data_IF_149602314729
#
_entry.id   IF_149602314729
#
_cell.length_a   1.000
_cell.length_b   1.000
_cell.length_c   1.000
_cell.angle_alpha   90.00
_cell.angle_beta   90.00
_cell.angle_gamma   90.00
#
_symmetry.space_group_name_H-M   'P 1'
#
loop_
_entity.id
_entity.type
_entity.pdbx_description
1 polymer ?
#
# COMPACT_ATOMS: atom_id res chain seq x y z
N UNK A 1 -19.62 -9.75 9.70
CA UNK A 1 -18.14 -9.53 10.16
C UNK A 1 -17.74 -8.75 8.79
N UNK A 2 -17.72 -7.48 8.59
CA UNK A 2 -17.42 -6.80 7.48
C UNK A 2 -16.35 -6.84 7.71
N UNK A 3 -15.70 -7.54 6.33
CA UNK A 3 -14.16 -7.28 6.85
C UNK A 3 -13.85 -5.38 6.24
N UNK A 4 -13.08 -5.02 7.06
CA UNK A 4 -12.78 -3.49 6.47
C UNK A 4 -11.70 -3.51 5.81
N UNK A 5 -11.11 -3.41 4.44
CA UNK A 5 -9.93 -3.84 3.62
C UNK A 5 -9.71 -2.22 3.14
N UNK A 6 -8.97 -1.56 3.73
CA UNK A 6 -7.98 -0.51 3.79
C UNK A 6 -6.86 -0.48 2.63
N UNK A 7 -6.63 0.35 1.78
CA UNK A 7 -5.80 0.33 0.97
C UNK A 7 -5.13 1.92 0.70
N UNK A 8 -3.67 1.79 1.41
CA UNK A 8 -3.03 2.85 2.16
C UNK A 8 -1.68 3.07 1.08
N UNK A 9 -1.74 4.67 0.62
CA UNK A 9 -0.40 4.49 -0.06
C UNK A 9 0.66 5.36 0.85
N UNK A 10 1.76 5.50 0.53
CA UNK A 10 2.88 6.40 0.94
C UNK A 10 4.02 6.46 0.19
N UNK A 11 4.27 8.42 0.49
CA UNK A 11 5.50 8.69 -0.65
C UNK A 11 6.58 8.64 0.32
N UNK A 12 7.72 7.65 -0.55
CA UNK A 12 9.25 7.89 -0.02
C UNK A 12 9.39 9.07 0.17
N UNK A 13 9.43 9.92 0.96
CA UNK A 13 10.23 10.74 1.70
C UNK A 13 11.64 10.73 1.47
N UNK A 14 12.36 11.52 0.52
CA UNK A 14 13.88 11.31 0.19
C UNK A 14 14.95 10.80 1.52
N UNK A 15 14.47 10.74 2.38
CA UNK A 15 14.75 10.58 3.81
C UNK A 15 14.56 9.21 4.12
N UNK A 16 13.67 8.52 3.59
CA UNK A 16 13.49 6.52 4.15
C UNK A 16 12.40 6.45 4.64
N UNK A 17 11.97 7.71 5.64
CA UNK A 17 10.58 6.91 6.35
C UNK A 17 9.22 7.38 5.45
N UNK A 18 8.09 6.95 5.80
CA UNK A 18 6.79 7.09 5.39
C UNK A 18 6.24 8.10 6.10
N UNK A 19 6.33 9.64 5.45
CA UNK A 19 5.54 10.63 6.71
C UNK A 19 4.43 10.60 6.29
N UNK A 20 3.82 10.65 5.38
CA UNK A 20 2.38 10.52 4.64
C UNK A 20 1.98 9.37 4.50
N UNK A 21 1.39 8.09 5.09
CA UNK A 21 0.62 7.05 5.02
C UNK A 21 -1.10 7.95 4.58
N UNK A 22 -0.99 7.85 3.61
CA UNK A 22 -2.81 8.58 3.48
C UNK A 22 -3.42 7.21 3.00
N UNK A 23 -4.38 6.91 3.39
CA UNK A 23 -5.72 5.68 3.14
C UNK A 23 -6.82 6.68 1.87
N UNK A 24 -6.23 5.68 0.41
CA UNK A 24 -6.96 5.96 -0.55
C UNK A 24 -8.04 5.51 -0.57
N UNK A 25 -8.26 3.94 -0.32
CA UNK A 25 -9.61 3.66 -0.21
C UNK A 25 -10.03 2.71 1.17
N UNK A 26 -11.05 2.67 1.50
CA UNK A 26 -11.79 1.83 2.36
C UNK A 26 -13.16 1.01 2.58
N UNK A 27 -13.23 -0.40 2.17
CA UNK A 27 -14.18 -0.71 1.82
C UNK A 27 -13.96 -2.76 1.54
N UNK A 28 -14.50 -3.39 1.01
CA UNK A 28 -14.72 -4.60 0.41
C UNK A 28 -13.22 -5.08 0.02
N UNK A 29 -12.66 -6.23 0.66
CA UNK A 29 -11.39 -6.97 -0.12
C UNK A 29 -11.33 -7.16 -1.60
N UNK A 30 -12.88 -7.10 -2.59
CA UNK A 30 -12.69 -7.06 -3.95
C UNK A 30 -12.26 -5.41 -4.91
N UNK A 31 -12.47 -4.96 -4.03
CA UNK A 31 -12.49 -3.45 -4.47
C UNK A 31 -11.26 -2.82 -4.10
N UNK A 32 -11.08 -3.14 -2.62
CA UNK A 32 -9.55 -2.58 -1.85
C UNK A 32 -8.34 -3.52 -2.90
N UNK A 33 -8.26 -4.60 -3.41
CA UNK A 33 -7.15 -5.65 -4.27
C UNK A 33 -7.03 -4.83 -5.32
N UNK A 34 -8.39 -4.39 -6.13
CA UNK A 34 -8.15 -3.70 -7.52
C UNK A 34 -8.08 -2.59 -7.16
N UNK A 35 -8.24 -2.33 -6.46
CA UNK A 35 -7.13 -0.17 -6.26
C UNK A 35 -6.04 -0.70 -5.31
N UNK A 36 -5.39 -1.82 -5.15
CA UNK A 36 -4.37 -2.00 -4.84
C UNK A 36 -3.56 -2.49 -5.83
N UNK A 37 -3.69 -3.17 -7.01
CA UNK A 37 -3.50 -3.71 -8.23
C UNK A 37 -3.15 -2.56 -8.82
N UNK A 38 -3.97 -1.28 -9.40
CA UNK A 38 -3.65 -0.39 -9.80
C UNK A 38 -2.98 0.37 -9.58
N UNK A 39 -2.64 0.73 -8.48
CA UNK A 39 -1.86 1.74 -7.90
C UNK A 39 -0.44 1.13 -7.51
N UNK A 40 -0.25 -0.20 -7.20
CA UNK A 40 0.79 -1.10 -7.51
C UNK A 40 1.64 -0.57 -8.90
N UNK A 41 0.57 -0.99 -10.07
CA UNK A 41 1.40 -0.53 -11.56
C UNK A 41 1.41 0.86 -11.55
N UNK A 42 0.73 1.71 -11.05
CA UNK A 42 1.37 3.23 -11.26
C UNK A 42 2.39 3.33 -10.41
N UNK A 43 2.87 3.01 -9.55
CA UNK A 43 3.82 3.13 -8.52
C UNK A 43 5.06 2.65 -9.02
N UNK A 44 4.41 1.47 -9.85
CA UNK A 44 5.93 0.97 -10.51
C UNK A 44 6.49 1.71 -11.95
N UNK A 45 5.40 2.61 -12.29
CA UNK A 45 5.82 3.62 -12.94
C UNK A 45 6.07 4.59 -13.22
N UNK A 46 5.87 5.16 -11.60
CA UNK A 46 6.15 6.23 -11.31
C UNK A 46 7.32 6.40 -10.20
N UNK A 47 7.69 5.39 -9.93
CA UNK A 47 9.38 4.18 -9.41
C UNK A 47 9.26 4.71 -7.98
N UNK A 48 8.24 6.16 -7.21
CA UNK A 48 8.35 6.24 -5.91
C UNK A 48 7.19 6.32 -5.20
N UNK A 49 6.38 5.43 -5.05
CA UNK A 49 5.16 5.24 -4.13
C UNK A 49 5.31 3.94 -3.25
N UNK A 50 5.19 3.61 -2.08
CA UNK A 50 4.52 2.58 -1.55
C UNK A 50 2.99 2.19 -1.39
N UNK A 51 2.54 1.36 -1.40
CA UNK A 51 1.12 1.05 -1.25
C UNK A 51 0.85 -0.20 -0.45
N UNK A 52 0.23 -0.38 0.96
CA UNK A 52 -0.02 -1.16 1.65
C UNK A 52 -1.87 -1.67 1.74
N UNK A 53 -1.57 -2.56 1.70
CA UNK A 53 -3.43 -3.22 2.16
C UNK A 53 -3.35 -3.66 3.10
N UNK A 54 -4.27 -2.80 3.87
CA UNK A 54 -4.92 -3.31 5.35
C UNK A 54 -5.95 -4.09 5.60
N UNK A 55 -6.19 -4.92 6.58
CA UNK A 55 -7.51 -5.71 6.89
C UNK A 55 -7.85 -5.38 8.62
N UNK A 56 -8.97 -4.49 8.37
CA UNK A 56 -9.40 -4.43 10.19
C UNK A 56 -8.10 -4.16 10.72
N UNK A 57 -7.35 -2.98 10.33
CA UNK A 57 -5.74 -2.40 10.86
C UNK A 57 -4.46 -3.26 11.12
N UNK A 58 -5.04 -4.45 10.39
CA UNK A 58 -3.49 -5.65 10.41
C UNK A 58 -3.38 -5.21 8.89
N UNK A 59 -2.19 -5.00 8.62
CA UNK A 59 -1.27 -4.93 7.13
C UNK A 59 -1.11 -6.26 6.64
N UNK A 60 -1.78 -6.60 5.58
CA UNK A 60 -1.93 -7.99 5.03
C UNK A 60 -1.09 -7.96 3.98
N UNK A 61 -0.23 -6.76 3.00
CA UNK A 61 0.69 -6.81 2.36
C UNK A 61 0.95 -5.45 1.99
N UNK A 62 1.82 -5.79 1.46
CA UNK A 62 2.49 -3.84 0.73
C UNK A 62 3.24 -4.07 -0.20
N UNK A 63 3.91 -3.32 -0.89
CA UNK A 63 4.43 -2.99 -1.81
C UNK A 63 5.57 -1.34 -2.26
N UNK A 64 6.58 -1.39 -2.38
CA UNK A 64 7.04 -2.56 -2.98
C UNK A 64 7.41 -3.71 -1.86
N UNK A 65 7.28 -5.16 -2.73
CA UNK A 65 7.95 -5.81 -1.81
C UNK A 65 9.49 -5.39 -1.34
N UNK A 66 9.23 -5.30 0.21
CA UNK A 66 10.58 -4.80 0.78
C UNK A 66 11.49 -6.16 0.45
N UNK A 67 11.83 -6.92 -0.91
CA UNK A 67 13.25 -7.48 -1.28
C UNK A 67 14.15 -7.27 -0.18
N UNK A 68 14.39 -7.74 1.01
CA UNK A 68 15.16 -7.22 2.01
C UNK A 68 16.84 -7.41 1.90
N UNK A 69 17.43 -6.37 0.93
CA UNK A 69 18.69 -6.28 1.10
C UNK A 69 19.62 -6.40 2.02
N UNK A 70 19.34 -7.39 2.80
CA UNK A 70 20.20 -7.54 3.58
C UNK A 70 21.25 -8.37 3.30
N UNK A 71 22.16 -7.71 2.61
CA UNK A 71 23.54 -7.55 2.28
C UNK A 71 24.04 -9.02 2.03
#
# INVERSE_FOLDING_TARGET
MEDNWEVVIADPDSQGEPRDEEVLMRGAEDEARRVYIDRTAEAADRGHAYVKLRRDGTDVETWPQLTGWTV
#
